data_IF_200852048519
#
_entry.id   IF_200852048519
#
_cell.length_a   1.000
_cell.length_b   1.000
_cell.length_c   1.000
_cell.angle_alpha   90.00
_cell.angle_beta   90.00
_cell.angle_gamma   90.00
#
_symmetry.space_group_name_H-M   'P 1'
#
loop_
_entity.id
_entity.type
_entity.pdbx_description
1 polymer ?
#
# COMPACT_ATOMS: atom_id res chain seq x y z
N UNK A 1 -6.98 -39.92 67.21
CA UNK A 1 -8.28 -39.72 65.93
C UNK A 1 -8.85 -38.78 65.74
N UNK A 2 -8.78 -38.00 65.15
CA UNK A 2 -9.56 -36.40 64.86
C UNK A 2 -8.75 -35.78 63.64
N UNK A 3 -8.75 -36.48 62.26
CA UNK A 3 -9.97 -35.42 61.03
C UNK A 3 -8.55 -34.61 60.81
N UNK A 4 -8.79 -34.79 59.21
CA UNK A 4 -8.03 -34.04 57.79
C UNK A 4 -8.56 -32.85 57.69
N UNK A 5 -7.84 -31.51 57.34
CA UNK A 5 -7.84 -30.75 56.96
C UNK A 5 -8.31 -30.59 55.48
N UNK A 6 -9.07 -30.26 54.72
CA UNK A 6 -9.65 -29.83 53.55
C UNK A 6 -9.94 -28.58 53.24
N UNK A 7 -9.70 -28.42 52.45
CA UNK A 7 -10.36 -26.74 52.08
C UNK A 7 -9.07 -25.44 51.13
N UNK A 8 -8.83 -25.55 49.78
CA UNK A 8 -7.92 -24.93 48.47
C UNK A 8 -9.10 -25.59 47.37
N UNK A 9 -9.89 -24.55 46.81
CA UNK A 9 -9.68 -23.61 46.46
C UNK A 9 -10.39 -22.26 46.30
N UNK A 10 -10.62 -21.52 46.36
CA UNK A 10 -11.06 -19.84 45.74
C UNK A 10 -11.06 -19.76 44.52
N UNK A 11 -11.91 -19.59 43.45
CA UNK A 11 -12.38 -19.41 41.96
C UNK A 11 -12.35 -18.30 41.63
N UNK A 12 -10.90 -17.43 41.47
CA UNK A 12 -11.24 -16.20 41.06
C UNK A 12 -11.91 -16.21 39.39
N UNK A 13 -13.06 -15.81 39.17
CA UNK A 13 -13.45 -15.51 37.77
C UNK A 13 -12.61 -14.09 37.18
N UNK A 14 -12.12 -14.23 36.90
CA UNK A 14 -11.57 -12.95 35.72
C UNK A 14 -12.40 -12.95 34.54
N UNK A 15 -13.42 -11.62 34.48
CA UNK A 15 -14.47 -11.12 33.64
C UNK A 15 -13.69 -10.22 32.65
N UNK A 16 -12.88 -10.86 31.87
CA UNK A 16 -12.45 -9.92 30.64
C UNK A 16 -13.36 -9.31 29.67
N UNK A 17 -13.62 -8.61 29.68
CA UNK A 17 -14.52 -7.57 29.06
C UNK A 17 -13.68 -7.41 27.57
N UNK A 18 -14.25 -8.18 26.42
CA UNK A 18 -14.02 -8.20 24.79
C UNK A 18 -14.51 -6.52 24.64
N UNK A 19 -13.37 -5.59 24.32
CA UNK A 19 -13.59 -4.61 23.91
C UNK A 19 -13.76 -4.65 22.19
N UNK A 20 -15.28 -5.28 21.75
CA UNK A 20 -15.21 -5.18 20.59
C UNK A 20 -15.08 -3.41 19.91
N UNK A 21 -13.84 -3.30 19.38
CA UNK A 21 -13.72 -2.26 18.60
C UNK A 21 -14.15 -2.29 17.40
N UNK A 22 -15.77 -1.74 17.20
CA UNK A 22 -16.06 -1.96 15.99
C UNK A 22 -15.23 -0.94 14.79
N UNK A 23 -14.94 -1.54 13.91
CA UNK A 23 -14.44 -0.39 12.78
C UNK A 23 -15.74 -0.24 11.74
N UNK A 24 -15.58 1.19 12.41
CA UNK A 24 -16.79 1.93 11.52
C UNK A 24 -16.37 2.09 10.16
N UNK A 25 -17.62 1.13 9.41
CA UNK A 25 -17.24 1.10 8.05
C UNK A 25 -17.83 2.31 7.65
N UNK A 26 -17.03 3.16 6.65
CA UNK A 26 -17.37 4.51 6.04
C UNK A 26 -18.51 4.44 4.98
N UNK A 27 -19.57 4.81 5.19
CA UNK A 27 -20.75 5.01 4.48
C UNK A 27 -20.78 4.77 2.65
N UNK A 28 -20.58 3.85 2.17
CA UNK A 28 -21.61 3.53 1.30
C UNK A 28 -21.32 4.14 -0.20
N UNK A 29 -20.62 5.11 -0.50
CA UNK A 29 -19.40 5.48 -1.97
C UNK A 29 -18.83 4.53 -2.14
N UNK A 30 -19.09 3.68 -3.55
CA UNK A 30 -18.11 3.04 -4.22
C UNK A 30 -16.97 3.49 -4.52
N UNK A 31 -15.77 3.03 -4.21
CA UNK A 31 -14.17 3.89 -4.23
C UNK A 31 -14.02 3.85 -5.84
N UNK A 32 -13.79 4.91 -6.63
CA UNK A 32 -13.42 4.68 -8.08
C UNK A 32 -12.20 4.13 -8.25
N UNK A 33 -11.19 3.91 -7.37
CA UNK A 33 -10.40 2.98 -7.21
C UNK A 33 -10.86 1.50 -6.77
N UNK A 34 -9.56 0.39 -7.41
CA UNK A 34 -10.09 -1.26 -7.37
C UNK A 34 -8.99 -1.35 -6.64
N UNK A 35 -8.51 -2.30 -5.86
CA UNK A 35 -7.32 -2.70 -5.22
C UNK A 35 -6.82 -1.69 -4.27
N UNK A 36 -7.43 -1.23 -3.56
CA UNK A 36 -6.94 -0.19 -2.55
C UNK A 36 -6.70 -1.04 -1.45
N UNK A 37 -5.92 -1.04 -0.41
CA UNK A 37 -5.63 -0.95 0.99
C UNK A 37 -5.52 -0.17 1.88
N UNK A 38 -5.90 -0.67 3.21
CA UNK A 38 -6.28 0.33 4.23
C UNK A 38 -4.86 0.89 5.03
N UNK A 39 -4.16 0.82 4.48
CA UNK A 39 -2.73 1.58 4.73
C UNK A 39 -1.71 1.09 4.03
N UNK A 40 -0.54 1.96 3.97
CA UNK A 40 0.00 2.38 2.72
C UNK A 40 1.45 0.82 2.91
N UNK A 41 1.82 0.62 4.21
CA UNK A 41 2.11 -0.78 5.18
C UNK A 41 1.46 -2.21 4.28
N UNK A 42 0.33 -2.31 4.41
CA UNK A 42 -0.44 -3.69 3.95
C UNK A 42 -0.28 -3.56 2.24
N UNK A 43 -0.18 -2.46 1.39
CA UNK A 43 0.14 -2.10 0.11
C UNK A 43 1.56 -2.27 -0.27
N UNK A 44 2.25 -2.05 0.69
CA UNK A 44 4.14 -2.55 0.04
C UNK A 44 4.02 -4.26 0.68
N UNK A 45 3.33 -4.42 1.75
CA UNK A 45 3.29 -6.04 2.10
C UNK A 45 2.43 -7.13 0.59
N UNK A 46 1.50 -6.73 0.04
CA UNK A 46 0.78 -7.15 -0.96
C UNK A 46 1.93 -6.54 -2.61
N UNK A 47 2.62 -5.97 -2.72
CA UNK A 47 3.93 -5.70 -3.24
C UNK A 47 4.96 -6.82 -3.20
N UNK A 48 5.36 -6.97 -1.72
CA UNK A 48 6.32 -7.98 -1.46
C UNK A 48 5.96 -9.58 -1.38
N UNK A 49 4.40 -9.64 -1.35
CA UNK A 49 3.51 -11.14 -1.34
C UNK A 49 4.33 -10.98 -3.08
N UNK A 50 3.57 -10.49 -4.24
CA UNK A 50 3.13 -10.58 -5.12
C UNK A 50 4.81 -10.92 -5.91
N UNK A 51 6.12 -9.93 -5.53
CA UNK A 51 6.78 -10.18 -5.98
C UNK A 51 7.86 -11.29 -5.49
N UNK A 52 7.82 -12.49 -4.26
CA UNK A 52 8.09 -13.25 -3.48
C UNK A 52 7.26 -14.96 -5.01
N UNK A 53 6.37 -14.53 -4.90
CA UNK A 53 5.28 -15.11 -5.65
C UNK A 53 5.64 -15.23 -7.18
N UNK A 54 5.96 -14.74 -7.52
CA UNK A 54 6.32 -13.99 -9.05
C UNK A 54 4.96 -14.04 -9.85
N UNK A 55 3.93 -13.75 -9.17
CA UNK A 55 2.65 -13.17 -9.48
C UNK A 55 2.55 -11.83 -10.49
N UNK A 56 3.63 -11.58 -11.72
CA UNK A 56 3.22 -10.62 -12.55
C UNK A 56 2.09 -10.12 -12.51
N UNK A 57 1.03 -10.76 -12.72
CA UNK A 57 -0.37 -10.26 -13.14
C UNK A 57 -1.14 -9.88 -11.99
N UNK A 58 -0.66 -9.73 -9.91
CA UNK A 58 -1.17 -9.35 -9.57
C UNK A 58 -0.07 -7.85 -9.92
N UNK A 59 1.01 -7.89 -9.58
CA UNK A 59 1.80 -6.45 -9.91
C UNK A 59 1.44 -5.34 -10.71
N UNK A 60 1.25 -6.07 -12.40
CA UNK A 60 0.33 -5.51 -12.82
C UNK A 60 -0.40 -4.92 -12.92
N UNK A 61 -1.70 -5.07 -11.82
CA UNK A 61 -3.32 -4.82 -11.58
C UNK A 61 -2.68 -3.62 -10.12
N UNK A 62 -1.65 -4.00 -9.86
CA UNK A 62 -1.60 -2.82 -8.53
C UNK A 62 -1.80 -1.31 -8.64
N UNK A 63 -0.68 -1.10 -9.67
CA UNK A 63 -0.89 0.50 -9.97
C UNK A 63 -2.09 1.55 -10.43
N UNK A 64 -2.08 2.32 -10.47
CA UNK A 64 -3.71 3.01 -11.31
C UNK A 64 -3.87 2.54 -12.66
N UNK A 65 -4.89 2.37 -13.05
CA UNK A 65 -5.15 2.13 -14.32
C UNK A 65 -5.74 3.03 -14.84
N UNK A 66 -5.89 3.40 -16.35
CA UNK A 66 -5.66 4.46 -17.52
C UNK A 66 -7.81 4.77 -17.04
N UNK A 67 -8.82 3.80 -16.26
CA UNK A 67 -9.36 4.87 -16.38
C UNK A 67 -9.68 5.73 -14.92
N UNK A 68 -8.82 4.70 -14.22
CA UNK A 68 -8.58 5.64 -12.67
C UNK A 68 -7.82 6.88 -12.57
N UNK A 69 -6.68 7.23 -13.43
CA UNK A 69 -6.28 7.94 -13.85
C UNK A 69 -6.72 9.24 -14.38
N UNK A 70 -7.27 8.75 -15.17
CA UNK A 70 -8.38 9.54 -16.42
C UNK A 70 -9.75 10.28 -15.38
N UNK A 71 -10.21 9.21 -14.46
CA UNK A 71 -11.44 9.91 -13.95
C UNK A 71 -11.36 10.41 -12.29
N UNK A 72 -10.06 10.13 -11.95
CA UNK A 72 -9.65 10.14 -10.57
C UNK A 72 -8.80 11.21 -10.47
N UNK A 73 -7.65 11.25 -11.02
CA UNK A 73 -6.08 11.82 -11.00
C UNK A 73 -5.66 13.04 -11.90
N UNK A 74 -6.29 12.93 -12.83
CA UNK A 74 -6.11 13.81 -14.38
C UNK A 74 -6.71 15.21 -13.96
N UNK A 75 -8.02 15.21 -13.68
CA UNK A 75 -8.55 16.14 -13.48
C UNK A 75 -8.11 17.66 -12.26
N UNK A 76 -7.75 16.91 -11.52
CA UNK A 76 -6.75 17.21 -10.73
C UNK A 76 -4.95 18.41 -10.54
N UNK A 77 -4.51 17.26 -11.42
CA UNK A 77 -3.31 17.64 -12.02
C UNK A 77 -3.12 18.98 -13.01
N UNK A 78 -1.96 19.81 -11.89
CA UNK A 78 -1.76 21.12 -13.23
C UNK A 78 -1.55 20.90 -14.42
N UNK A 79 -0.80 19.44 -15.09
CA UNK A 79 -0.61 19.41 -16.27
C UNK A 79 -2.16 19.16 -17.05
N UNK A 80 -3.37 19.47 -16.51
CA UNK A 80 -4.48 18.80 -17.12
C UNK A 80 -5.05 19.92 -17.44
N UNK A 81 -4.61 21.18 -16.98
CA UNK A 81 -5.13 23.02 -17.22
C UNK A 81 -5.39 23.42 -18.95
N UNK A 82 -6.37 23.49 -19.35
CA UNK A 82 -6.35 23.51 -20.92
C UNK A 82 -4.78 24.49 -21.18
N UNK A 83 -4.84 25.54 -20.46
CA UNK A 83 -3.79 26.42 -21.08
C UNK A 83 -2.16 25.56 -21.03
N UNK A 84 -2.00 24.47 -20.46
CA UNK A 84 -0.85 23.76 -20.54
C UNK A 84 -0.67 22.75 -21.88
N UNK A 85 -2.07 22.82 -23.27
CA UNK A 85 -1.95 22.31 -24.05
C UNK A 85 -1.67 20.69 -24.17
N UNK A 86 -1.65 20.10 -22.67
CA UNK A 86 -1.21 18.18 -22.76
C UNK A 86 -1.83 17.51 -23.16
N UNK A 87 -1.87 16.60 -24.20
CA UNK A 87 -3.20 15.93 -24.66
C UNK A 87 -2.85 14.48 -23.05
N UNK A 88 -3.86 14.14 -22.60
CA UNK A 88 -4.03 13.57 -21.77
C UNK A 88 -3.19 11.82 -21.92
N UNK A 89 -3.63 11.71 -23.44
CA UNK A 89 -2.70 10.00 -24.15
C UNK A 89 -1.25 10.40 -23.95
N UNK A 90 -0.99 11.50 -23.96
CA UNK A 90 0.54 11.87 -23.92
C UNK A 90 0.79 11.48 -22.30
N UNK A 91 0.55 12.27 -21.40
CA UNK A 91 0.79 12.27 -19.73
C UNK A 91 0.64 10.75 -19.11
N UNK A 92 -0.71 10.14 -19.83
CA UNK A 92 -0.95 8.90 -19.11
C UNK A 92 0.54 8.08 -19.86
N UNK A 93 0.51 7.89 -21.30
CA UNK A 93 1.12 7.03 -22.07
C UNK A 93 2.50 6.94 -21.70
N UNK A 94 3.49 8.32 -21.08
CA UNK A 94 4.70 8.39 -20.80
C UNK A 94 4.67 7.78 -19.25
N UNK A 95 3.74 7.91 -18.26
CA UNK A 95 4.09 7.48 -17.12
C UNK A 95 3.52 5.64 -17.07
N UNK A 96 2.72 5.40 -17.68
CA UNK A 96 2.48 4.26 -17.84
C UNK A 96 3.41 3.34 -18.38
N UNK A 97 4.14 3.65 -19.44
CA UNK A 97 5.17 2.91 -20.21
C UNK A 97 6.27 3.22 -18.89
N UNK A 98 6.43 4.29 -18.20
CA UNK A 98 7.64 4.37 -17.52
C UNK A 98 7.72 2.90 -16.15
N UNK A 99 6.23 3.31 -15.46
CA UNK A 99 5.79 2.13 -14.82
C UNK A 99 6.29 0.50 -14.95
N UNK A 100 5.68 0.72 -16.02
CA UNK A 100 5.66 -0.69 -16.48
C UNK A 100 7.57 -1.28 -17.23
N UNK A 101 8.03 -0.17 -17.20
CA UNK A 101 9.82 -0.38 -17.48
C UNK A 101 10.24 -0.65 -15.73
N UNK A 102 9.61 0.31 -14.85
CA UNK A 102 10.59 -0.35 -13.65
C UNK A 102 10.11 -1.52 -12.63
N UNK A 103 8.33 -1.50 -13.40
CA UNK A 103 8.13 -2.90 -12.64
C UNK A 103 9.10 -4.15 -12.99
N UNK A 104 8.97 -4.10 -14.48
CA UNK A 104 9.31 -5.08 -15.09
C UNK A 104 11.32 -5.50 -14.55
N UNK A 105 11.77 -4.42 -14.38
CA UNK A 105 12.83 -4.25 -13.68
C UNK A 105 12.90 -4.82 -11.94
N UNK A 106 12.26 -4.32 -11.60
CA UNK A 106 11.90 -4.68 -10.34
C UNK A 106 11.65 -6.65 -9.91
N UNK A 107 11.08 -7.11 -11.14
CA UNK A 107 10.84 -8.71 -11.04
C UNK A 107 11.70 -9.17 -11.43
N UNK A 108 12.69 -8.94 -12.25
CA UNK A 108 13.79 -9.15 -12.67
C UNK A 108 14.87 -9.39 -11.47
N UNK A 109 15.13 -8.00 -10.45
CA UNK A 109 16.04 -8.51 -9.43
C UNK A 109 15.46 -8.70 -8.50
N UNK A 110 13.69 -8.45 -8.11
CA UNK A 110 13.66 -9.32 -6.63
C UNK A 110 12.52 -10.29 -6.35
N UNK A 111 12.21 -10.47 -7.85
CA UNK A 111 11.28 -12.17 -8.33
C UNK A 111 11.57 -13.12 -7.37
N UNK A 112 10.83 -14.02 -6.60
CA UNK A 112 10.98 -14.75 -6.46
C UNK A 112 11.78 -14.88 -4.15
N UNK A 113 12.56 -13.85 -4.33
CA UNK A 113 12.95 -13.48 -2.69
C UNK A 113 11.73 -12.88 -2.07
N UNK A 114 12.09 -13.49 -0.54
CA UNK A 114 11.16 -13.25 0.15
C UNK A 114 11.59 -12.19 1.08
N UNK A 115 10.70 -10.89 1.70
CA UNK A 115 11.48 -10.15 1.87
C UNK A 115 10.39 -9.84 3.28
N UNK A 116 10.49 -9.15 4.38
CA UNK A 116 9.87 -8.76 5.82
C UNK A 116 9.79 -7.61 5.51
N UNK A 117 8.50 -6.97 5.30
CA UNK A 117 8.42 -5.57 5.72
C UNK A 117 8.59 -5.22 7.36
N UNK A 118 9.73 -3.95 7.67
CA UNK A 118 9.88 -3.70 8.95
C UNK A 118 9.65 -2.29 9.22
N UNK A 119 9.81 -1.47 7.78
CA UNK A 119 9.15 0.39 8.12
C UNK A 119 8.83 0.54 6.82
N UNK A 120 8.34 1.56 6.70
CA UNK A 120 7.83 2.38 5.57
C UNK A 120 7.97 3.80 5.70
N UNK A 121 8.63 4.42 5.02
CA UNK A 121 9.30 5.98 4.42
C UNK A 121 8.70 6.54 3.51
N UNK A 122 8.55 7.56 3.66
CA UNK A 122 8.30 8.59 2.23
C UNK A 122 9.40 9.80 2.44
N UNK A 123 10.37 9.63 1.37
CA UNK A 123 11.42 10.76 1.51
C UNK A 123 11.57 12.08 0.89
N UNK A 124 9.77 11.88 -0.33
CA UNK A 124 9.70 13.09 -0.81
C UNK A 124 8.66 13.76 -0.58
N UNK A 125 7.50 14.66 -0.97
CA UNK A 125 6.97 15.69 -1.11
C UNK A 125 5.27 14.98 -1.14
N UNK A 126 5.13 14.92 -0.08
CA UNK A 126 3.24 14.80 0.14
C UNK A 126 2.87 15.41 -0.48
N UNK A 127 2.08 15.51 -1.74
CA UNK A 127 1.45 16.42 -2.25
C UNK A 127 -0.20 16.47 -2.24
N UNK A 128 -0.81 17.55 -1.74
CA UNK A 128 -2.37 17.26 -1.80
C UNK A 128 -3.00 18.05 -2.79
N UNK A 129 -4.11 16.98 -3.61
CA UNK A 129 -4.96 18.06 -4.28
C UNK A 129 -6.26 17.42 -3.45
N UNK A 130 -7.41 17.96 -4.28
CA UNK A 130 -8.68 18.69 -3.88
C UNK A 130 -9.51 17.32 -3.38
N UNK A 131 -9.24 15.61 -3.85
CA UNK A 131 -9.81 15.11 -3.48
C UNK A 131 -8.72 13.68 -2.65
N UNK A 132 -7.45 13.61 -3.01
CA UNK A 132 -6.65 13.04 -3.02
C UNK A 132 -5.44 13.47 -2.44
N UNK A 133 -3.96 12.87 -2.02
CA UNK A 133 -2.96 12.45 -1.70
C UNK A 133 -1.77 12.31 -2.49
N UNK A 134 -0.29 12.16 -2.72
CA UNK A 134 0.46 11.46 -3.38
C UNK A 134 1.28 11.90 -2.02
N UNK A 135 1.79 10.44 -1.97
CA UNK A 135 2.88 10.11 -0.99
C UNK A 135 3.80 9.48 -1.83
N UNK A 136 5.23 10.17 -2.14
CA UNK A 136 6.55 10.19 -3.04
C UNK A 136 7.75 9.52 -2.59
N UNK A 137 8.33 8.77 -3.16
CA UNK A 137 9.92 8.30 -3.13
C UNK A 137 9.89 7.71 -1.77
N UNK A 138 9.01 6.24 -1.88
CA UNK A 138 8.79 5.56 -0.66
C UNK A 138 9.79 4.94 -1.00
N UNK A 139 10.17 4.36 0.47
CA UNK A 139 11.48 3.74 0.94
C UNK A 139 10.95 2.79 1.66
N UNK A 140 11.48 1.47 1.24
CA UNK A 140 10.63 0.11 2.42
C UNK A 140 12.50 -0.11 3.09
N UNK A 141 11.81 -0.10 3.97
CA UNK A 141 13.16 -0.70 5.25
C UNK A 141 12.57 -2.54 5.58
N UNK A 142 13.24 -3.52 4.84
CA UNK A 142 13.25 -4.85 4.67
C UNK A 142 13.91 -5.79 5.15
N UNK A 143 13.81 -7.07 5.98
CA UNK A 143 14.42 -7.77 6.06
C UNK A 143 14.39 -9.15 5.70
N UNK A 144 15.55 -9.73 5.08
CA UNK A 144 15.42 -10.89 4.16
C UNK A 144 15.82 -11.71 4.76
N UNK A 145 15.56 -13.26 4.38
CA UNK A 145 15.88 -14.28 4.85
C UNK A 145 16.45 -14.92 5.69
N UNK A 146 17.95 -14.02 5.47
CA UNK A 146 19.12 -14.59 5.67
C UNK A 146 18.68 -13.29 7.45
N UNK A 147 17.95 -12.23 7.75
CA UNK A 147 17.48 -11.62 8.35
C UNK A 147 18.73 -10.48 8.35
N UNK A 148 19.09 -9.90 7.03
CA UNK A 148 19.76 -8.72 7.42
C UNK A 148 18.89 -7.95 6.61
N UNK A 149 18.86 -6.41 6.91
CA UNK A 149 18.01 -5.97 7.19
C UNK A 149 18.61 -4.78 6.02
N UNK A 150 17.84 -4.31 4.75
CA UNK A 150 18.29 -3.22 3.68
C UNK A 150 16.78 -2.74 3.48
N UNK A 151 17.85 -0.93 3.06
CA UNK A 151 16.02 -0.12 2.56
C UNK A 151 16.56 0.18 0.83
N UNK A 152 15.02 -0.59 0.14
CA UNK A 152 14.89 -0.44 -0.89
C UNK A 152 13.57 0.05 -1.74
N UNK A 153 14.23 1.38 -2.65
CA UNK A 153 13.26 1.90 -3.31
C UNK A 153 12.43 0.83 -4.45
N UNK A 154 11.15 -0.17 -3.68
CA UNK A 154 10.39 -0.79 -4.82
C UNK A 154 9.40 -0.22 -5.77
N UNK A 155 8.57 0.62 -5.21
CA UNK A 155 7.82 1.68 -6.11
C UNK A 155 8.28 2.82 -5.75
N UNK A 156 7.87 4.24 -6.72
CA UNK A 156 8.48 5.38 -6.56
C UNK A 156 6.70 6.26 -5.62
N UNK A 157 5.81 5.87 -5.57
CA UNK A 157 4.36 6.86 -4.98
C UNK A 157 3.29 5.89 -4.71
N UNK A 158 2.86 6.20 -3.63
CA UNK A 158 1.11 5.98 -3.11
C UNK A 158 0.34 6.88 -3.50
N UNK A 159 -1.00 6.63 -3.80
CA UNK A 159 -1.96 7.41 -3.33
C UNK A 159 -2.94 7.23 -2.63
N UNK A 160 -3.18 8.31 -1.51
CA UNK A 160 -4.18 7.87 -0.55
C UNK A 160 -5.20 9.10 -1.14
N UNK A 161 -6.70 8.11 -0.70
CA UNK A 161 -7.70 8.64 -0.83
C UNK A 161 -9.25 8.50 -0.17
N UNK A 162 -9.77 9.09 0.97
CA UNK A 162 -10.49 8.48 1.84
C UNK A 162 -10.73 7.56 2.88
N UNK A 163 -9.40 7.41 3.31
CA UNK A 163 -8.47 6.56 4.02
C UNK A 163 -8.19 5.17 3.63
N UNK A 164 -8.21 4.88 1.97
CA UNK A 164 -7.81 4.30 1.19
C UNK A 164 -6.49 4.23 0.25
N UNK A 165 -5.68 3.20 0.27
CA UNK A 165 -4.18 3.56 -0.70
C UNK A 165 -3.93 2.23 -1.87
N UNK A 166 -3.60 3.08 -2.28
CA UNK A 166 -3.33 2.48 -4.32
C UNK A 166 -1.74 3.17 -4.71
N UNK A 167 -1.54 1.81 -5.29
CA UNK A 167 -0.10 2.25 -5.89
C UNK A 167 -0.66 3.34 -7.15
N UNK A 168 0.08 4.16 -7.17
CA UNK A 168 0.61 5.45 -7.66
C UNK A 168 0.99 4.65 -9.30
N UNK A 169 2.43 4.96 -9.26
CA UNK A 169 2.95 3.92 -10.23
C UNK A 169 4.51 3.56 -9.78
N UNK A 170 5.41 2.43 -10.45
CA UNK A 170 6.56 2.36 -9.90
C UNK A 170 7.80 2.71 -10.02
N UNK A 171 7.36 4.17 -10.72
CA UNK A 171 8.38 5.02 -11.17
C UNK A 171 9.25 5.47 -9.65
N UNK A 172 10.62 4.95 -9.88
CA UNK A 172 10.98 5.02 -8.91
C UNK A 172 11.99 6.73 -9.48
N UNK A 173 12.82 7.26 -9.24
CA UNK A 173 13.46 8.83 -9.38
C UNK A 173 15.09 8.58 -9.09
#
# INVERSE_FOLDING_TARGET
MTARLVGLPALAVVLLAAACGGSVASDGVPSPLHRTFDSPEALAEGVLAALADGDSATLEALPLSELEFRTVVWPELPSSRPERGLPFDYVWGDLHQKSNNEMRRLINRHGGKRYTLVDLGFDGETTPYETYRVHRETVLTVRDEAGAEEELALFGSILERDGAFKLFSYVVD
#
